data_IF_867447380619
#
_entry.id   IF_867447380619
#
_cell.length_a   1.000
_cell.length_b   1.000
_cell.length_c   1.000
_cell.angle_alpha   90.00
_cell.angle_beta   90.00
_cell.angle_gamma   90.00
#
_symmetry.space_group_name_H-M   'P 1'
#
loop_
_entity.id
_entity.type
_entity.pdbx_description
1 polymer ?
#
# COMPACT_ATOMS: atom_id res chain seq x y z
N UNK A 1 -4.94 20.47 17.34
CA UNK A 1 -5.65 18.88 16.77
C UNK A 1 -6.27 19.78 15.52
N UNK A 2 -5.68 18.37 14.90
CA UNK A 2 -6.11 18.42 13.19
C UNK A 2 -6.99 18.65 12.29
N UNK A 3 -8.52 18.06 13.53
CA UNK A 3 -9.88 18.62 12.74
C UNK A 3 -10.26 19.54 13.93
N UNK A 4 -10.66 20.37 14.08
CA UNK A 4 -11.40 20.98 14.90
C UNK A 4 -12.86 21.54 14.79
N UNK A 5 -13.97 20.95 15.43
CA UNK A 5 -15.56 21.54 15.19
C UNK A 5 -15.84 22.67 15.21
N UNK A 6 -15.29 23.84 16.19
CA UNK A 6 -15.42 24.80 16.39
C UNK A 6 -14.20 26.06 16.08
N UNK A 7 -13.84 26.41 14.92
CA UNK A 7 -12.71 27.71 14.85
C UNK A 7 -11.53 27.79 15.10
N UNK A 8 -10.88 28.95 15.09
CA UNK A 8 -8.93 28.39 15.75
C UNK A 8 -8.83 30.15 16.74
N UNK A 9 -8.26 29.26 18.03
CA UNK A 9 -7.65 30.37 18.83
C UNK A 9 -8.04 29.48 20.38
N UNK A 10 -7.18 29.96 20.94
CA UNK A 10 -7.29 29.57 22.84
C UNK A 10 -9.02 29.52 23.39
N UNK A 11 -9.53 30.50 23.18
CA UNK A 11 -10.61 30.52 23.25
C UNK A 11 -11.65 29.63 22.78
N UNK A 12 -11.06 28.91 21.69
CA UNK A 12 -11.80 27.45 21.10
C UNK A 12 -11.43 26.52 21.49
N UNK A 13 -10.31 26.51 21.95
CA UNK A 13 -9.77 25.35 22.68
C UNK A 13 -10.00 24.61 23.90
N UNK A 14 -10.39 25.71 24.82
CA UNK A 14 -11.25 25.02 25.54
C UNK A 14 -12.64 24.30 25.88
N UNK A 15 -13.01 24.35 25.08
CA UNK A 15 -14.59 23.90 24.77
C UNK A 15 -14.79 22.83 23.47
N UNK A 16 -13.41 22.74 22.69
CA UNK A 16 -13.46 21.20 22.31
C UNK A 16 -14.13 19.93 23.02
N UNK A 17 -15.27 19.85 22.84
CA UNK A 17 -15.37 18.64 23.49
C UNK A 17 -14.76 17.42 22.56
N UNK A 18 -13.44 16.45 23.18
CA UNK A 18 -13.18 15.52 22.38
C UNK A 18 -14.39 14.46 22.40
N UNK A 19 -15.00 14.42 21.59
CA UNK A 19 -15.62 13.12 21.11
C UNK A 19 -15.22 12.02 21.19
N UNK A 20 -16.22 11.30 22.58
CA UNK A 20 -15.17 10.14 23.00
C UNK A 20 -15.71 8.98 22.42
N UNK A 21 -14.84 8.05 21.30
CA UNK A 21 -15.24 6.67 20.73
C UNK A 21 -15.32 6.06 21.83
N UNK A 22 -16.31 4.80 21.54
CA UNK A 22 -16.59 3.74 22.52
C UNK A 22 -15.41 2.72 21.97
N UNK A 23 -15.60 1.94 23.34
CA UNK A 23 -14.53 0.99 22.80
C UNK A 23 -13.79 0.43 21.34
N UNK A 24 -15.48 -0.32 21.01
CA UNK A 24 -15.42 -1.19 19.80
C UNK A 24 -15.18 0.00 18.29
N UNK A 25 -15.55 0.99 18.39
CA UNK A 25 -15.03 2.19 17.66
C UNK A 25 -13.53 2.43 17.40
N UNK A 26 -13.27 2.55 18.96
CA UNK A 26 -11.44 2.64 18.82
C UNK A 26 -10.71 1.78 18.07
N UNK A 27 -11.45 0.25 18.37
CA UNK A 27 -10.57 -0.79 17.83
C UNK A 27 -10.89 -1.12 16.11
N UNK A 28 -12.22 -0.37 15.42
CA UNK A 28 -12.21 -0.52 14.15
C UNK A 28 -11.25 0.60 13.55
N UNK A 29 -11.73 1.55 14.68
CA UNK A 29 -10.83 3.02 14.10
C UNK A 29 -9.24 2.61 13.84
N UNK A 30 -8.52 1.86 14.15
CA UNK A 30 -7.46 1.30 14.82
C UNK A 30 -7.10 0.29 13.43
N UNK A 31 -8.29 -0.98 13.38
CA UNK A 31 -7.44 -1.95 12.14
C UNK A 31 -8.34 -1.04 10.75
N UNK A 32 -8.79 -0.05 10.72
CA UNK A 32 -8.69 0.67 9.70
C UNK A 32 -7.56 1.15 9.30
N UNK A 33 -6.86 2.07 9.93
CA UNK A 33 -5.90 3.12 9.88
C UNK A 33 -4.78 2.21 9.79
N UNK A 34 -4.66 0.97 10.37
CA UNK A 34 -3.51 -0.26 10.38
C UNK A 34 -3.36 -0.59 8.74
N UNK A 35 -4.43 -0.52 7.96
CA UNK A 35 -4.50 -1.76 6.92
C UNK A 35 -4.83 -0.85 5.49
N UNK A 36 -5.14 0.83 6.05
CA UNK A 36 -5.05 1.78 4.99
C UNK A 36 -4.21 2.08 4.38
N UNK A 37 -4.30 1.65 2.53
CA UNK A 37 -2.80 2.14 1.79
C UNK A 37 -3.27 3.41 1.23
N UNK A 38 -2.22 4.25 0.93
CA UNK A 38 -1.75 5.41 0.30
C UNK A 38 -0.68 5.32 -0.58
N UNK A 39 -1.00 5.95 -1.86
CA UNK A 39 0.38 5.94 -2.83
C UNK A 39 -0.26 7.23 -3.49
N UNK A 40 1.42 7.29 -3.68
CA UNK A 40 1.24 9.22 -3.86
C UNK A 40 2.27 8.77 -5.72
N UNK A 41 2.24 8.81 -7.00
CA UNK A 41 2.32 8.79 -7.66
C UNK A 41 3.30 9.70 -8.42
N UNK A 42 3.46 10.99 -8.02
CA UNK A 42 4.53 11.78 -8.07
C UNK A 42 5.13 12.05 -7.20
N UNK A 43 5.83 11.58 -6.23
CA UNK A 43 6.37 11.16 -4.59
C UNK A 43 7.17 12.47 -4.74
N UNK A 44 8.14 12.88 -5.81
CA UNK A 44 9.08 14.14 -5.63
C UNK A 44 10.29 13.07 -4.80
N UNK A 45 10.60 14.40 -3.56
CA UNK A 45 11.88 13.77 -2.12
C UNK A 45 10.40 13.51 -1.12
N UNK A 46 9.48 12.69 -1.70
CA UNK A 46 8.93 12.43 -0.16
C UNK A 46 8.11 13.23 0.82
N UNK A 47 7.60 14.38 0.22
CA UNK A 47 7.23 15.46 1.41
C UNK A 47 5.73 15.01 1.82
N UNK A 48 4.67 14.26 0.63
CA UNK A 48 3.42 13.81 1.33
C UNK A 48 3.77 12.40 2.23
N UNK A 49 4.62 11.73 1.89
CA UNK A 49 4.52 10.26 2.03
C UNK A 49 4.80 10.60 3.67
N UNK A 50 6.18 11.21 4.21
CA UNK A 50 6.66 11.52 5.36
C UNK A 50 5.43 12.32 6.58
N UNK A 51 4.67 12.96 5.67
CA UNK A 51 3.84 13.91 6.14
C UNK A 51 2.75 12.64 6.63
N UNK A 52 1.91 11.63 6.08
CA UNK A 52 1.37 10.74 6.07
C UNK A 52 1.67 9.94 7.43
N UNK A 53 3.04 10.03 6.76
CA UNK A 53 3.71 8.80 8.43
C UNK A 53 3.31 9.64 9.57
N UNK A 54 3.52 10.93 9.63
CA UNK A 54 3.34 11.50 10.90
C UNK A 54 1.64 11.55 11.32
N UNK A 55 0.87 11.90 9.95
CA UNK A 55 -0.53 12.27 10.35
C UNK A 55 -1.09 10.51 10.61
N UNK A 56 -0.64 9.33 10.38
CA UNK A 56 -1.14 7.89 10.73
C UNK A 56 -0.40 7.95 11.91
N UNK A 57 0.84 8.06 12.63
CA UNK A 57 1.42 8.29 13.56
C UNK A 57 0.44 8.55 14.84
N UNK A 58 0.99 9.86 14.09
CA UNK A 58 0.06 10.83 15.44
C UNK A 58 -1.64 10.24 16.00
N UNK A 59 -2.17 9.73 14.73
CA UNK A 59 -3.42 9.01 15.28
C UNK A 59 -3.53 8.07 15.92
N UNK A 60 -2.83 7.27 15.40
CA UNK A 60 -2.57 6.06 16.13
C UNK A 60 -2.20 6.07 17.60
N UNK A 61 -1.22 7.28 17.99
CA UNK A 61 -1.14 7.25 19.32
C UNK A 61 -1.96 7.85 20.28
N UNK A 62 -2.97 8.93 19.22
CA UNK A 62 -3.91 9.21 20.29
C UNK A 62 -5.10 8.23 20.45
N UNK A 63 -5.08 7.34 19.47
CA UNK A 63 -6.00 6.28 19.94
C UNK A 63 -5.92 5.03 20.84
N UNK A 64 -4.09 4.75 20.56
CA UNK A 64 -3.63 3.71 21.82
C UNK A 64 -3.86 4.85 23.47
N UNK A 65 -4.08 6.05 23.37
CA UNK A 65 -3.60 6.51 24.93
C UNK A 65 -5.06 7.28 25.36
N UNK A 66 -6.14 6.79 24.54
CA UNK A 66 -7.29 7.22 24.94
C UNK A 66 -7.83 6.20 26.34
N UNK A 67 -8.69 7.20 27.33
CA UNK A 67 -9.38 6.16 28.11
C UNK A 67 -10.24 4.97 27.67
N UNK A 68 -11.08 4.98 27.04
CA UNK A 68 -11.70 4.15 26.30
C UNK A 68 -11.33 2.83 25.74
N UNK A 69 -9.76 3.19 25.31
CA UNK A 69 -9.40 2.06 24.18
C UNK A 69 -9.08 0.60 25.08
N UNK A 70 -9.61 -0.30 24.52
CA UNK A 70 -9.68 -1.92 25.21
C UNK A 70 -8.62 -2.16 25.45
N UNK A 71 -8.44 -2.56 26.83
CA UNK A 71 -7.34 -3.15 27.48
C UNK A 71 -6.27 -4.28 27.06
N UNK A 72 -6.96 -4.84 26.39
CA UNK A 72 -5.94 -5.77 25.20
C UNK A 72 -5.14 -4.76 24.38
N UNK A 73 -5.81 -4.09 23.71
CA UNK A 73 -5.01 -2.52 22.90
C UNK A 73 -3.51 -1.99 23.92
N UNK A 74 -4.09 -1.46 24.89
CA UNK A 74 -3.17 -0.87 25.59
C UNK A 74 -1.99 -1.62 26.41
N UNK A 75 -2.37 -2.93 26.29
CA UNK A 75 -1.53 -3.51 27.11
C UNK A 75 -0.01 -3.87 25.98
N UNK A 76 -0.68 -3.85 24.22
CA UNK A 76 0.11 -4.32 23.37
C UNK A 76 0.52 -3.23 22.54
N UNK A 77 0.70 -1.79 23.02
CA UNK A 77 0.86 -0.52 22.24
C UNK A 77 1.90 -0.92 21.24
N UNK A 78 2.92 -0.90 20.14
CA UNK A 78 4.26 -1.30 19.91
C UNK A 78 4.75 0.09 19.92
N UNK A 79 5.98 0.59 20.01
CA UNK A 79 6.76 1.38 20.37
C UNK A 79 6.85 2.29 19.09
N UNK A 80 7.13 3.49 19.60
CA UNK A 80 7.53 4.30 18.07
C UNK A 80 7.85 4.12 16.67
N UNK A 81 8.95 3.60 16.88
CA UNK A 81 9.75 2.84 16.06
C UNK A 81 9.02 1.78 15.15
N UNK A 82 8.46 0.31 15.93
CA UNK A 82 7.54 -0.42 15.42
C UNK A 82 6.26 0.37 14.72
N UNK A 83 6.25 1.20 15.29
CA UNK A 83 4.33 1.72 14.67
C UNK A 83 4.94 2.24 13.86
N UNK A 84 6.03 3.12 13.63
CA UNK A 84 6.08 3.86 12.38
C UNK A 84 6.62 3.16 10.94
N UNK A 85 7.35 1.71 11.51
CA UNK A 85 8.19 0.78 10.54
C UNK A 85 6.80 0.00 9.81
N UNK A 86 5.94 -0.09 10.65
CA UNK A 86 4.70 -0.74 10.33
C UNK A 86 3.55 0.05 9.39
N UNK A 87 4.07 1.00 9.91
CA UNK A 87 2.89 2.01 8.97
C UNK A 87 3.43 2.34 7.07
N UNK A 88 5.02 2.33 7.57
CA UNK A 88 5.56 2.39 5.92
C UNK A 88 5.71 0.98 5.56
N UNK A 89 5.34 -0.16 5.90
CA UNK A 89 5.52 -1.69 5.88
C UNK A 89 3.63 -1.55 5.01
N UNK A 90 2.75 -1.61 5.65
CA UNK A 90 1.49 -1.54 5.08
C UNK A 90 1.05 -0.52 4.36
N UNK A 91 1.41 0.80 5.03
CA UNK A 91 0.74 2.11 4.46
C UNK A 91 0.91 2.77 2.92
N UNK A 92 2.66 3.11 3.59
CA UNK A 92 2.90 3.74 2.29
C UNK A 92 3.91 2.96 0.95
N UNK A 93 3.04 3.92 -0.71
CA UNK A 93 3.25 3.62 -1.34
C UNK A 93 4.25 4.77 -2.16
N UNK A 94 4.45 4.71 -3.04
CA UNK A 94 5.66 6.05 -4.08
C UNK A 94 5.89 5.45 -5.30
N UNK A 95 5.35 6.79 -6.42
CA UNK A 95 6.14 6.34 -8.00
C UNK A 95 6.82 8.04 -7.97
N UNK A 96 8.60 7.66 -8.38
CA UNK A 96 8.78 9.49 -8.71
C UNK A 96 9.75 8.93 -10.09
N UNK A 97 9.42 9.40 -11.20
CA UNK A 97 10.23 9.15 -12.63
C UNK A 97 12.21 10.02 -12.46
N UNK A 98 12.43 10.71 -11.19
CA UNK A 98 13.32 10.78 -11.18
C UNK A 98 13.84 10.33 -10.25
N UNK A 99 15.09 8.84 -10.18
CA UNK A 99 15.44 8.20 -9.41
C UNK A 99 16.43 8.81 -8.37
N UNK A 100 16.99 10.06 -8.33
CA UNK A 100 17.41 11.34 -7.24
C UNK A 100 16.40 11.57 -6.35
N UNK A 101 15.27 11.67 -6.46
CA UNK A 101 14.26 12.18 -5.49
C UNK A 101 13.87 11.09 -4.73
N UNK A 102 13.74 9.91 -5.85
CA UNK A 102 13.52 8.59 -4.93
C UNK A 102 14.19 8.27 -3.77
N UNK A 103 15.55 8.26 -3.96
CA UNK A 103 16.91 7.95 -2.92
C UNK A 103 16.50 9.56 -1.83
N UNK A 104 16.45 10.57 -2.25
CA UNK A 104 15.65 11.74 -1.05
C UNK A 104 14.74 11.36 -0.49
N UNK A 105 13.87 10.85 -1.09
CA UNK A 105 12.44 10.09 -0.28
C UNK A 105 13.05 9.15 0.50
N UNK A 106 13.67 7.99 0.58
CA UNK A 106 13.94 7.03 1.16
C UNK A 106 15.15 7.38 2.24
N UNK A 107 16.26 8.28 1.76
CA UNK A 107 16.33 9.08 2.95
C UNK A 107 15.56 9.77 4.43
N UNK A 108 14.74 10.29 3.90
CA UNK A 108 13.90 11.26 4.57
C UNK A 108 12.89 10.08 5.42
N UNK A 109 12.32 9.02 5.05
CA UNK A 109 11.73 7.46 5.42
C UNK A 109 12.83 6.96 6.34
N UNK A 110 13.76 7.00 6.20
CA UNK A 110 15.26 6.27 6.79
C UNK A 110 15.41 7.49 7.99
N UNK A 111 15.81 8.49 8.28
CA UNK A 111 15.92 9.54 9.04
C UNK A 111 14.67 9.89 10.24
N UNK A 112 13.31 9.66 9.90
CA UNK A 112 12.34 9.37 10.58
C UNK A 112 12.07 7.80 11.27
N UNK A 113 12.37 7.51 10.95
CA UNK A 113 12.59 6.12 11.56
C UNK A 113 13.76 6.10 12.57
N UNK A 114 14.81 6.55 12.17
CA UNK A 114 16.13 6.51 12.87
C UNK A 114 16.02 7.41 14.00
N UNK A 115 15.27 8.81 14.21
CA UNK A 115 15.23 9.39 15.35
C UNK A 115 14.63 8.43 16.72
N UNK A 116 13.69 7.54 16.05
CA UNK A 116 12.88 6.72 17.34
C UNK A 116 13.15 5.48 17.36
N UNK A 117 14.83 5.15 16.89
CA UNK A 117 15.04 3.93 16.78
C UNK A 117 16.01 3.67 17.94
N UNK A 118 15.60 2.98 19.32
CA UNK A 118 16.11 2.30 20.47
C UNK A 118 17.74 2.52 20.46
N UNK A 119 18.06 3.04 21.56
CA UNK A 119 19.61 3.46 21.70
C UNK A 119 20.57 2.28 21.44
N UNK A 120 19.89 1.24 22.24
CA UNK A 120 20.54 -0.21 22.29
C UNK A 120 20.63 -0.56 20.75
N UNK A 121 19.64 -0.91 20.01
CA UNK A 121 19.99 -1.21 18.56
C UNK A 121 20.69 0.17 17.80
N UNK A 122 20.98 1.19 18.13
CA UNK A 122 21.92 1.97 17.31
C UNK A 122 22.99 1.35 16.61
N UNK A 123 23.55 0.74 17.73
CA UNK A 123 25.09 0.13 17.69
C UNK A 123 25.19 -1.50 17.29
N UNK A 124 23.99 -1.86 16.64
CA UNK A 124 23.34 -2.99 15.77
C UNK A 124 24.29 -3.53 14.86
N UNK A 125 25.19 -4.57 14.40
CA UNK A 125 25.59 -4.79 13.11
C UNK A 125 24.09 -5.25 12.14
N UNK A 126 23.06 -5.56 12.72
CA UNK A 126 22.15 -6.04 12.31
C UNK A 126 21.77 -5.03 11.34
N UNK A 127 20.97 -5.34 9.97
CA UNK A 127 20.24 -3.95 9.18
C UNK A 127 18.85 -3.52 9.87
N UNK A 128 18.59 -2.56 10.48
CA UNK A 128 17.30 -2.43 11.33
C UNK A 128 16.70 -1.71 10.77
N UNK A 129 16.79 -0.47 9.81
CA UNK A 129 16.23 0.14 8.67
C UNK A 129 15.80 -0.59 7.96
N UNK A 130 14.05 -0.48 7.41
CA UNK A 130 14.06 -1.23 6.86
C UNK A 130 14.24 -1.49 4.97
N UNK A 131 14.10 -1.80 4.04
CA UNK A 131 14.35 -2.01 2.69
C UNK A 131 13.22 -0.79 2.11
N UNK A 132 13.33 0.09 1.08
CA UNK A 132 12.22 0.88 0.78
C UNK A 132 11.94 0.85 -0.67
N UNK A 133 12.87 0.08 -1.62
CA UNK A 133 12.39 0.12 -3.26
C UNK A 133 11.40 -0.77 -3.57
N UNK A 134 10.56 -0.91 -2.86
CA UNK A 134 9.31 -1.77 -3.54
C UNK A 134 7.62 -0.73 -2.58
N UNK A 135 8.22 0.34 -1.74
CA UNK A 135 7.38 0.98 -1.37
C UNK A 135 7.33 2.48 -1.80
N UNK A 136 8.53 2.80 -2.19
CA UNK A 136 8.85 3.88 -2.96
C UNK A 136 9.76 4.00 -4.43
N UNK A 137 9.19 3.50 -5.43
CA UNK A 137 10.04 3.45 -7.21
C UNK A 137 10.21 4.31 -7.41
N UNK A 138 11.58 3.36 -8.30
CA UNK A 138 11.30 4.62 -9.83
C UNK A 138 10.67 4.14 -10.94
N UNK A 139 9.78 5.43 -11.48
CA UNK A 139 8.51 4.66 -12.70
C UNK A 139 7.44 5.96 -13.11
N UNK A 140 7.09 5.33 -14.30
CA UNK A 140 6.27 6.24 -14.56
C UNK A 140 4.96 5.70 -14.37
N UNK A 141 4.23 6.77 -13.48
CA UNK A 141 2.67 6.73 -13.14
C UNK A 141 1.84 7.07 -13.75
N UNK A 142 2.22 7.21 -15.17
CA UNK A 142 1.17 7.08 -16.66
C UNK A 142 0.88 5.87 -16.84
N UNK A 143 1.36 5.25 -16.81
CA UNK A 143 1.66 3.86 -17.28
C UNK A 143 0.82 2.60 -16.46
N UNK A 144 -0.21 2.69 -16.54
CA UNK A 144 -1.28 2.13 -15.91
C UNK A 144 -2.26 0.68 -16.07
N UNK A 145 -1.54 0.54 -17.54
CA UNK A 145 -1.59 -0.51 -17.97
C UNK A 145 -1.03 -1.44 -18.20
N UNK A 146 -1.37 -3.25 -18.60
CA UNK A 146 -0.92 -4.68 -19.05
C UNK A 146 -1.36 -4.72 -20.04
N UNK A 147 -1.65 -4.86 -21.42
CA UNK A 147 -2.36 -5.14 -22.47
C UNK A 147 -3.59 -4.18 -22.65
N UNK A 148 -4.52 -4.29 -22.35
CA UNK A 148 -5.78 -4.09 -22.78
C UNK A 148 -6.46 -3.65 -20.97
N UNK A 149 -5.76 -4.57 -20.28
CA UNK A 149 -6.20 -4.44 -18.48
C UNK A 149 -5.19 -3.18 -17.71
N UNK A 150 -6.65 -2.62 -18.07
CA UNK A 150 -6.22 -1.25 -16.49
C UNK A 150 -6.31 -1.40 -15.31
N UNK A 151 -5.45 -1.07 -14.71
CA UNK A 151 -4.84 -1.58 -13.11
C UNK A 151 -5.29 0.36 -12.39
N UNK A 152 -6.70 0.81 -12.27
CA UNK A 152 -6.59 1.96 -12.00
C UNK A 152 -5.56 1.78 -10.17
N UNK A 153 -5.56 3.25 -9.71
CA UNK A 153 -5.68 3.41 -7.87
C UNK A 153 -6.72 2.85 -7.79
N UNK A 154 -7.88 2.96 -7.78
CA UNK A 154 -9.12 2.67 -7.37
C UNK A 154 -10.15 1.72 -8.15
N UNK A 155 -10.30 0.51 -7.79
CA UNK A 155 -11.39 0.11 -8.98
C UNK A 155 -10.45 -1.70 -8.29
N UNK A 156 -11.58 -2.67 -8.56
CA UNK A 156 -11.45 -4.16 -8.84
C UNK A 156 -10.56 -4.68 -10.52
N UNK A 157 -9.81 -5.01 -10.30
CA UNK A 157 -9.12 -6.12 -11.41
C UNK A 157 -9.48 -7.35 -11.47
N UNK A 158 -10.65 -7.87 -12.62
CA UNK A 158 -10.45 -8.76 -13.00
C UNK A 158 -9.58 -9.52 -13.37
N UNK A 159 -8.73 -10.47 -12.58
CA UNK A 159 -7.41 -11.60 -12.76
C UNK A 159 -8.13 -12.90 -12.31
N UNK A 160 -7.71 -13.97 -12.83
CA UNK A 160 -7.57 -15.18 -12.64
C UNK A 160 -7.06 -15.65 -11.35
N UNK A 161 -7.68 -16.71 -10.92
CA UNK A 161 -7.09 -17.44 -9.19
C UNK A 161 -5.83 -17.86 -9.39
N UNK A 162 -5.39 -18.07 -10.66
CA UNK A 162 -3.58 -18.35 -10.53
C UNK A 162 -3.01 -17.15 -10.57
N UNK A 163 -3.33 -16.47 -11.37
CA UNK A 163 -2.97 -14.81 -11.05
C UNK A 163 -2.57 -13.91 -9.86
N UNK A 164 -3.83 -14.53 -9.11
CA UNK A 164 -4.12 -13.43 -7.90
C UNK A 164 -3.16 -14.22 -6.49
N UNK A 165 -3.27 -15.37 -6.99
CA UNK A 165 -2.08 -16.31 -5.65
C UNK A 165 -0.41 -15.44 -6.10
N UNK A 166 -0.13 -15.69 -7.36
CA UNK A 166 1.38 -15.19 -7.81
C UNK A 166 1.48 -13.68 -7.34
N UNK A 167 0.22 -12.80 -7.12
CA UNK A 167 -0.07 -11.13 -6.61
C UNK A 167 0.51 -11.83 -5.46
N UNK A 168 0.12 -12.57 -4.50
CA UNK A 168 -0.03 -13.06 -3.22
C UNK A 168 1.65 -12.96 -3.07
N UNK A 169 1.94 -14.49 -3.37
CA UNK A 169 3.35 -14.69 -3.38
C UNK A 169 4.20 -13.39 -3.26
N UNK A 170 4.14 -12.68 -4.47
CA UNK A 170 4.82 -11.23 -4.63
C UNK A 170 4.62 -10.38 -3.82
N UNK A 171 3.73 -9.89 -3.08
CA UNK A 171 3.54 -9.25 -1.52
C UNK A 171 4.64 -9.83 -0.71
N UNK A 172 4.37 -11.18 -0.33
CA UNK A 172 5.15 -11.86 0.59
C UNK A 172 6.86 -11.49 0.48
N UNK A 173 7.12 -11.84 -0.65
CA UNK A 173 8.45 -11.43 -1.03
C UNK A 173 8.83 -10.14 -1.08
N UNK A 174 8.17 -9.01 -1.17
CA UNK A 174 8.34 -7.51 -1.39
C UNK A 174 8.42 -7.28 0.88
N UNK A 175 7.72 -8.22 0.95
CA UNK A 175 7.43 -7.88 2.50
C UNK A 175 8.69 -8.37 3.13
N UNK A 176 8.90 -9.52 2.97
CA UNK A 176 10.22 -10.33 3.83
C UNK A 176 11.46 -9.33 2.95
N UNK A 177 11.93 -9.01 1.79
CA UNK A 177 13.15 -7.88 1.60
C UNK A 177 12.76 -6.32 2.23
N UNK A 178 11.69 -5.78 2.43
CA UNK A 178 11.40 -4.85 3.39
C UNK A 178 12.07 -5.05 4.84
N UNK A 179 11.67 -5.89 5.20
CA UNK A 179 11.92 -6.38 6.63
C UNK A 179 13.47 -6.95 6.56
N UNK A 180 14.22 -6.56 5.53
CA UNK A 180 15.60 -7.49 5.04
C UNK A 180 16.35 -9.10 5.46
N UNK A 181 14.95 -10.12 5.56
CA UNK A 181 15.26 -11.26 5.24
C UNK A 181 16.07 -11.51 4.31
N UNK A 182 15.44 -10.97 2.60
CA UNK A 182 16.04 -11.50 1.92
C UNK A 182 16.69 -10.44 1.39
N UNK A 183 17.77 -10.58 0.41
CA UNK A 183 18.68 -9.94 -0.48
C UNK A 183 18.59 -10.17 -1.35
N UNK A 184 17.89 -10.41 -2.50
CA UNK A 184 17.70 -11.10 -3.79
C UNK A 184 16.60 -9.99 -4.29
N UNK A 185 17.39 -8.94 -4.79
CA UNK A 185 16.17 -8.24 -5.13
C UNK A 185 15.79 -8.42 -6.79
N UNK A 186 16.76 -9.03 -7.45
CA UNK A 186 16.65 -9.51 -8.80
C UNK A 186 15.64 -10.60 -8.89
N UNK A 187 15.94 -11.89 -7.82
CA UNK A 187 14.37 -12.79 -7.40
C UNK A 187 12.69 -12.05 -7.56
N UNK A 188 12.50 -11.02 -7.12
CA UNK A 188 11.57 -10.25 -7.04
C UNK A 188 11.45 -9.64 -8.25
N UNK A 189 12.43 -9.33 -9.03
CA UNK A 189 12.09 -8.43 -10.21
C UNK A 189 11.28 -9.36 -11.54
N UNK A 190 12.53 -10.65 -11.27
CA UNK A 190 11.86 -11.83 -11.53
C UNK A 190 10.33 -12.10 -11.75
N UNK A 191 10.08 -12.11 -10.28
CA UNK A 191 8.73 -12.55 -10.26
C UNK A 191 7.68 -11.80 -10.74
N UNK A 192 8.09 -10.54 -10.37
CA UNK A 192 6.78 -9.30 -10.63
C UNK A 192 6.95 -9.99 -12.17
N UNK A 193 7.99 -9.88 -12.99
CA UNK A 193 7.47 -9.94 -14.55
C UNK A 193 6.90 -11.28 -14.90
N UNK A 194 7.35 -12.39 -14.28
CA UNK A 194 6.82 -13.56 -14.77
C UNK A 194 4.90 -13.07 -14.39
N UNK A 195 4.63 -12.35 -13.11
CA UNK A 195 3.36 -12.17 -13.23
C UNK A 195 2.63 -11.29 -14.06
N UNK A 196 3.54 -10.27 -15.01
CA UNK A 196 2.71 -9.48 -15.59
C UNK A 196 2.65 -10.81 -17.52
N UNK A 197 3.72 -11.19 -17.33
CA UNK A 197 3.72 -11.77 -18.32
C UNK A 197 2.28 -13.05 -18.60
N UNK A 198 2.05 -13.68 -16.94
CA UNK A 198 0.83 -14.54 -17.12
C UNK A 198 -0.32 -13.68 -17.18
N UNK A 199 -0.33 -12.45 -16.89
CA UNK A 199 -1.27 -11.65 -17.03
C UNK A 199 -1.89 -11.23 -18.64
N UNK A 200 -0.21 -11.26 -19.75
CA UNK A 200 -0.68 -11.06 -20.77
C UNK A 200 -1.30 -12.33 -21.51
N UNK A 201 -0.17 -13.33 -21.19
CA UNK A 201 -0.73 -14.38 -21.74
C UNK A 201 -2.30 -15.27 -21.61
N UNK A 202 -2.56 -15.13 -20.37
CA UNK A 202 -4.17 -14.97 -20.07
C UNK A 202 -5.18 -14.06 -20.91
N UNK A 203 -4.75 -13.40 -21.96
CA UNK A 203 -5.33 -12.13 -22.16
C UNK A 203 -5.65 -12.76 -24.11
N UNK A 204 -3.95 -12.77 -24.04
CA UNK A 204 -3.77 -13.54 -25.23
C UNK A 204 -4.74 -14.87 -25.62
N UNK A 205 -4.71 -16.11 -24.86
CA UNK A 205 -5.56 -16.83 -24.75
C UNK A 205 -7.27 -16.42 -24.97
N UNK A 206 -7.55 -15.55 -23.90
CA UNK A 206 -9.22 -15.32 -24.00
C UNK A 206 -9.58 -14.44 -25.26
N UNK A 207 -8.55 -13.67 -26.00
CA UNK A 207 -8.72 -13.56 -27.70
C UNK A 207 -8.96 -14.24 -28.50
N UNK A 208 -7.44 -15.60 -28.68
CA UNK A 208 -7.64 -16.72 -29.53
C UNK A 208 -9.23 -17.38 -29.57
N UNK A 209 -9.41 -17.16 -28.27
CA UNK A 209 -10.59 -18.42 -28.09
C UNK A 209 -12.37 -17.36 -29.21
N UNK A 210 -12.36 -16.30 -28.72
CA UNK A 210 -13.06 -15.56 -29.15
C UNK A 210 -13.07 -15.21 -31.07
N UNK A 211 -11.50 -15.35 -31.16
CA UNK A 211 -11.38 -15.20 -32.94
C UNK A 211 -11.91 -16.94 -33.38
N UNK A 212 -11.25 -17.69 -32.44
CA UNK A 212 -12.06 -19.02 -32.73
C UNK A 212 -13.51 -19.24 -33.44
N UNK A 213 -13.87 -18.56 -31.88
CA UNK A 213 -15.55 -18.85 -31.85
C UNK A 213 -16.28 -17.92 -32.64
N UNK A 214 -15.16 -16.76 -33.27
CA UNK A 214 -15.91 -15.82 -34.62
C UNK A 214 -15.54 -16.43 -35.82
N UNK A 215 -14.64 -17.38 -36.11
CA UNK A 215 -14.28 -17.85 -37.33
C UNK A 215 -15.03 -19.20 -37.85
N UNK A 216 -15.88 -19.60 -36.83
CA UNK A 216 -17.12 -20.51 -37.15
C UNK A 216 -17.95 -20.58 -37.91
N UNK A 217 -18.64 -20.97 -39.15
CA UNK A 217 -19.35 -20.82 -40.03
C UNK A 217 -20.42 -20.60 -39.58
N UNK A 218 -21.44 -19.79 -39.75
CA UNK A 218 -22.90 -19.34 -39.17
C UNK A 218 -23.76 -20.07 -40.15
N UNK A 219 -24.28 -21.08 -39.25
CA UNK A 219 -25.55 -22.28 -39.50
C UNK A 219 -26.59 -21.52 -40.60
N UNK A 220 -26.22 -21.45 -41.79
CA UNK A 220 -27.49 -21.19 -42.97
C UNK A 220 -28.81 -21.28 -41.99
N UNK A 221 -29.42 -20.43 -41.28
CA UNK A 221 -30.75 -20.15 -41.46
C UNK A 221 -31.45 -20.32 -42.69
N UNK A 222 -31.96 -21.95 -42.61
CA UNK A 222 -32.51 -22.03 -43.78
C UNK A 222 -33.87 -21.57 -43.50
N UNK A 223 -34.63 -20.23 -43.98
CA UNK A 223 -36.12 -19.72 -44.27
C UNK A 223 -36.65 -20.94 -45.14
N UNK A 224 -37.16 -21.51 -44.43
CA UNK A 224 -38.16 -22.10 -44.98
C UNK A 224 -39.34 -21.15 -45.14
N UNK A 225 -39.49 -21.06 -46.51
CA UNK A 225 -40.38 -20.23 -47.21
C UNK A 225 -41.79 -20.86 -47.24
N UNK A 226 -43.10 -20.43 -46.50
CA UNK A 226 -44.15 -20.87 -46.32
C UNK A 226 -44.71 -21.41 -47.84
N UNK A 227 -45.52 -22.56 -47.74
CA UNK A 227 -46.93 -23.20 -48.35
C UNK A 227 -47.52 -23.73 -47.59
#
# INVERSE_FOLDING_TARGET
LFFREMGTGETYDEYQKQGDFSSNEIRTLIECLENVTICDPAAGSGAFEVGMLQVLEQILQNLYSRNNTPADLKNDVPKPFERKKAIIDRSLYGVEVKRWAVWINHLRLWLTLFVDMPDKDKTSFLPLLPNLAFKVHTGDSLVQRIGNKTFPVKGQVHLSTSIKRKIVQLKQMKRDFFYNKSRNYRLIEHEEQAVFQAILDEEIRERKEKICLLSQPKPEQLTFFDT
#
